data_IF_283622592139
#
_entry.id   IF_283622592139
#
_cell.length_a   1.000
_cell.length_b   1.000
_cell.length_c   1.000
_cell.angle_alpha   90.00
_cell.angle_beta   90.00
_cell.angle_gamma   90.00
#
_symmetry.space_group_name_H-M   'P 1'
#
loop_
_entity.id
_entity.type
_entity.pdbx_description
1 polymer ?
#
# COMPACT_ATOMS: atom_id res chain seq x y z
N UNK A 1 -32.87 -26.21 4.21
CA UNK A 1 -32.20 -25.66 5.30
C UNK A 1 -31.95 -26.55 6.58
N UNK A 2 -30.54 -26.91 6.85
CA UNK A 2 -30.35 -28.48 7.54
C UNK A 2 -29.99 -27.53 9.29
N UNK A 3 -30.49 -27.16 10.02
CA UNK A 3 -30.10 -26.44 11.13
C UNK A 3 -28.64 -27.88 12.34
N UNK A 4 -27.63 -27.24 12.18
CA UNK A 4 -26.92 -28.16 13.25
C UNK A 4 -26.90 -27.54 14.32
N UNK A 5 -27.46 -28.40 15.32
CA UNK A 5 -27.23 -28.28 16.70
C UNK A 5 -26.36 -28.86 16.92
N UNK A 6 -25.17 -27.77 18.10
CA UNK A 6 -24.27 -28.12 18.94
C UNK A 6 -24.86 -28.47 19.86
N UNK A 7 -23.53 -29.86 19.68
CA UNK A 7 -24.08 -30.37 20.93
C UNK A 7 -23.05 -30.17 22.01
N UNK A 8 -24.37 -29.72 23.41
CA UNK A 8 -23.06 -29.46 24.67
C UNK A 8 -22.57 -30.30 25.36
N UNK A 9 -21.42 -29.93 25.41
CA UNK A 9 -20.17 -30.79 26.48
C UNK A 9 -20.27 -30.00 27.61
N UNK A 10 -20.96 -30.64 28.68
CA UNK A 10 -21.32 -30.60 30.04
C UNK A 10 -19.99 -30.59 30.73
N UNK A 11 -20.00 -29.15 31.61
CA UNK A 11 -18.65 -29.36 32.38
C UNK A 11 -17.94 -28.26 31.79
N UNK A 12 -18.19 -26.82 30.95
CA UNK A 12 -17.39 -25.94 30.60
C UNK A 12 -17.89 -25.00 31.45
N UNK A 13 -17.37 -23.97 32.43
CA UNK A 13 -17.55 -22.63 32.78
C UNK A 13 -17.82 -21.41 31.88
N UNK A 14 -19.21 -20.81 31.99
CA UNK A 14 -19.32 -19.96 30.70
C UNK A 14 -18.45 -18.68 31.02
N UNK A 15 -17.94 -18.82 32.05
CA UNK A 15 -17.27 -17.11 32.41
C UNK A 15 -15.68 -16.79 31.67
N UNK A 16 -15.54 -17.95 31.18
CA UNK A 16 -14.14 -17.59 29.80
C UNK A 16 -14.55 -17.94 28.88
N UNK A 17 -15.18 -17.97 27.93
CA UNK A 17 -15.53 -18.07 26.49
C UNK A 17 -15.45 -16.30 25.99
N UNK A 18 -14.17 -16.56 25.60
CA UNK A 18 -13.94 -15.14 24.73
C UNK A 18 -14.27 -15.60 23.06
N UNK A 19 -15.82 -15.04 23.04
CA UNK A 19 -15.76 -15.04 21.33
C UNK A 19 -14.97 -14.78 20.82
N UNK A 20 -14.31 -15.22 19.56
CA UNK A 20 -13.56 -14.10 19.20
C UNK A 20 -14.35 -13.98 18.33
N UNK A 21 -14.84 -12.38 18.25
CA UNK A 21 -15.34 -11.51 16.58
C UNK A 21 -14.84 -12.14 15.39
N UNK A 22 -15.72 -13.00 14.56
CA UNK A 22 -15.21 -13.16 13.09
C UNK A 22 -14.29 -12.03 12.75
N UNK A 23 -12.86 -12.29 12.34
CA UNK A 23 -12.23 -11.88 12.08
C UNK A 23 -13.16 -11.25 10.18
N UNK A 24 -13.40 -9.86 10.07
CA UNK A 24 -13.74 -9.80 8.80
C UNK A 24 -12.78 -9.73 7.78
N UNK A 25 -12.43 -10.79 6.93
CA UNK A 25 -11.93 -10.13 5.72
C UNK A 25 -11.57 -9.01 5.61
N UNK A 26 -10.83 -8.12 4.99
CA UNK A 26 -10.42 -6.84 4.61
C UNK A 26 -9.82 -7.01 3.44
N UNK A 27 -10.14 -6.30 2.49
CA UNK A 27 -9.77 -5.88 0.58
C UNK A 27 -8.91 -4.91 0.71
N UNK A 28 -7.87 -5.41 -0.24
CA UNK A 28 -7.08 -4.35 -0.91
C UNK A 28 -6.75 -4.64 -1.97
N UNK A 29 -6.62 -3.46 -2.57
CA UNK A 29 -6.25 -3.83 -4.58
C UNK A 29 -5.16 -3.36 -4.53
N UNK A 30 -4.42 -3.80 -5.61
CA UNK A 30 -3.06 -3.07 -6.30
C UNK A 30 -3.26 -2.45 -7.70
N UNK A 31 -2.78 -1.25 -7.92
CA UNK A 31 -2.91 -0.84 -9.38
C UNK A 31 -1.39 -0.58 -9.86
N UNK A 32 -1.16 0.02 -11.03
CA UNK A 32 -0.10 0.03 -11.89
C UNK A 32 -0.67 1.57 -12.65
N UNK A 33 0.50 2.82 -12.27
CA UNK A 33 0.45 4.23 -12.34
C UNK A 33 0.50 3.82 -14.46
N UNK A 34 -0.93 4.45 -15.32
CA UNK A 34 -0.68 4.19 -16.14
C UNK A 34 0.44 4.79 -17.13
N UNK A 35 0.49 4.55 -18.23
CA UNK A 35 1.74 5.02 -19.12
C UNK A 35 1.55 6.05 -20.38
N UNK A 36 -0.02 5.50 -20.89
CA UNK A 36 -0.49 5.68 -22.00
C UNK A 36 -1.92 5.83 -21.37
N UNK A 37 -2.98 6.84 -22.67
CA UNK A 37 -4.08 7.13 -21.96
C UNK A 37 -5.34 5.57 -21.80
N UNK A 38 -4.79 4.50 -23.12
CA UNK A 38 -5.49 3.15 -23.16
C UNK A 38 -5.05 2.85 -21.23
N UNK A 39 -3.80 2.56 -21.10
CA UNK A 39 -3.53 1.95 -19.50
C UNK A 39 -4.50 3.10 -19.28
N UNK A 40 -4.40 4.44 -18.99
CA UNK A 40 -5.34 4.97 -17.79
C UNK A 40 -7.40 5.01 -17.95
N UNK A 41 -6.96 5.03 -19.34
CA UNK A 41 -8.68 4.06 -19.04
C UNK A 41 -9.07 2.74 -18.71
N UNK A 42 -8.30 1.85 -19.07
CA UNK A 42 -7.98 0.49 -18.36
C UNK A 42 -7.80 0.50 -16.84
N UNK A 43 -7.04 1.27 -16.44
CA UNK A 43 -6.86 1.87 -14.71
C UNK A 43 -8.27 1.77 -14.31
N UNK A 44 -8.71 2.77 -14.35
CA UNK A 44 -9.98 3.01 -14.62
C UNK A 44 -11.15 2.78 -14.40
N UNK A 45 -11.25 2.07 -15.84
CA UNK A 45 -12.25 0.19 -15.50
C UNK A 45 -12.32 -0.04 -14.69
N UNK A 46 -11.29 -0.38 -13.87
CA UNK A 46 -10.60 -1.81 -12.82
C UNK A 46 -11.27 -0.81 -11.51
N UNK A 47 -11.12 0.23 -11.42
CA UNK A 47 -11.29 0.92 -10.19
C UNK A 47 -12.47 1.15 -10.20
N UNK A 48 -13.11 1.46 -11.41
CA UNK A 48 -14.76 2.28 -11.09
C UNK A 48 -15.82 0.43 -10.62
N UNK A 49 -14.84 -0.77 -11.07
CA UNK A 49 -15.57 -2.28 -11.12
C UNK A 49 -15.35 -2.15 -9.45
N UNK A 50 -14.15 -2.20 -9.03
CA UNK A 50 -13.52 -2.46 -7.35
C UNK A 50 -14.33 -1.94 -6.51
N UNK A 51 -14.06 -0.77 -6.87
CA UNK A 51 -14.36 0.09 -6.00
C UNK A 51 -16.15 0.01 -5.02
N UNK A 52 -16.92 -0.89 -5.48
CA UNK A 52 -17.59 -1.01 -4.92
C UNK A 52 -17.62 -2.15 -3.52
N UNK A 53 -16.70 -2.73 -4.00
CA UNK A 53 -16.45 -4.48 -2.90
C UNK A 53 -16.12 -3.79 -1.99
N UNK A 54 -15.86 -2.60 -1.23
CA UNK A 54 -15.57 -1.61 -0.10
C UNK A 54 -13.94 -2.30 0.10
N UNK A 55 -12.98 -1.64 -0.33
CA UNK A 55 -11.48 -2.22 -0.27
C UNK A 55 -11.15 -1.13 0.93
N UNK A 56 -10.42 -1.62 1.77
CA UNK A 56 -10.41 -0.80 3.03
C UNK A 56 -9.15 0.28 2.15
N UNK A 57 -8.23 0.02 1.52
CA UNK A 57 -7.51 1.22 1.11
C UNK A 57 -7.22 0.25 -0.43
N UNK A 58 -6.70 1.17 -1.79
CA UNK A 58 -5.95 0.96 -2.77
C UNK A 58 -4.41 1.14 -2.79
N UNK A 59 -3.45 0.25 -3.25
CA UNK A 59 -2.34 1.11 -3.64
C UNK A 59 -1.61 0.91 -4.98
N UNK A 60 -0.92 1.98 -5.14
CA UNK A 60 -0.09 2.32 -6.75
C UNK A 60 1.24 2.04 -6.22
N UNK A 61 1.74 1.07 -7.48
CA UNK A 61 2.99 0.78 -7.49
C UNK A 61 4.04 1.88 -8.07
N UNK A 62 5.08 1.78 -7.37
CA UNK A 62 6.34 2.99 -7.88
C UNK A 62 7.52 2.31 -8.41
N UNK A 63 7.61 2.60 -9.69
CA UNK A 63 8.63 2.03 -10.64
C UNK A 63 9.84 2.33 -10.30
N UNK A 64 10.54 1.13 -10.40
CA UNK A 64 12.19 1.14 -10.19
C UNK A 64 12.80 2.37 -10.74
N UNK A 65 14.05 2.70 -9.92
CA UNK A 65 14.34 4.20 -10.38
C UNK A 65 13.73 5.29 -10.48
N UNK A 66 12.54 5.84 -10.13
CA UNK A 66 11.76 6.66 -9.89
C UNK A 66 11.30 7.60 -10.90
N UNK A 67 11.56 6.77 -12.34
CA UNK A 67 11.02 7.20 -14.00
C UNK A 67 9.34 7.18 -13.70
N UNK A 68 8.83 6.80 -12.94
CA UNK A 68 7.43 6.53 -12.56
C UNK A 68 6.63 7.64 -11.47
N UNK A 69 7.52 8.49 -11.30
CA UNK A 69 7.21 9.29 -9.60
C UNK A 69 5.85 9.98 -10.18
N UNK A 70 5.92 10.83 -11.24
CA UNK A 70 4.86 11.97 -11.78
C UNK A 70 3.12 11.05 -11.61
N UNK A 71 3.91 9.53 -12.61
CA UNK A 71 2.26 9.31 -12.92
C UNK A 71 1.62 8.33 -12.08
N UNK A 72 2.60 8.19 -10.88
CA UNK A 72 2.34 7.27 -9.58
C UNK A 72 1.24 8.67 -8.58
N UNK A 73 2.03 9.73 -8.69
CA UNK A 73 1.25 10.39 -7.90
C UNK A 73 0.18 10.96 -8.58
N UNK A 74 -0.07 11.37 -9.91
CA UNK A 74 -1.28 11.59 -10.77
C UNK A 74 -2.64 10.46 -11.04
N UNK A 75 -2.12 9.14 -10.40
CA UNK A 75 -2.92 8.34 -10.55
C UNK A 75 -3.69 7.90 -8.99
N UNK A 76 -2.81 8.27 -8.19
CA UNK A 76 -3.33 8.25 -6.45
C UNK A 76 -3.86 9.34 -6.63
N UNK A 77 -4.12 10.52 -6.52
CA UNK A 77 -4.70 11.93 -6.84
C UNK A 77 -5.91 11.58 -7.53
N UNK A 78 -6.04 10.82 -9.10
CA UNK A 78 -7.25 10.71 -9.56
C UNK A 78 -8.00 9.70 -9.04
N UNK A 79 -7.20 8.56 -8.25
CA UNK A 79 -8.60 7.97 -7.60
C UNK A 79 -9.14 8.59 -6.73
N UNK A 80 -7.97 9.13 -5.81
CA UNK A 80 -8.73 9.32 -4.15
C UNK A 80 -10.25 10.69 -4.78
N UNK A 81 -9.66 11.41 -5.83
CA UNK A 81 -10.60 12.65 -6.26
C UNK A 81 -11.99 11.86 -6.90
N UNK A 82 -11.89 10.93 -7.71
CA UNK A 82 -12.80 10.19 -8.42
C UNK A 82 -13.59 9.10 -7.76
N UNK A 83 -12.81 8.32 -7.00
CA UNK A 83 -13.15 6.95 -6.24
C UNK A 83 -13.41 7.38 -4.99
N UNK A 84 -13.21 8.19 -4.39
CA UNK A 84 -13.26 8.44 -2.84
C UNK A 84 -12.07 7.20 -1.75
N UNK A 85 -11.91 7.00 -2.96
CA UNK A 85 -10.89 5.48 -2.26
C UNK A 85 -9.58 6.08 -1.21
N UNK A 86 -9.16 5.29 -0.26
CA UNK A 86 -7.60 5.63 0.32
C UNK A 86 -6.76 4.83 0.00
N UNK A 87 -6.07 5.59 -0.35
CA UNK A 87 -4.68 5.04 -1.00
C UNK A 87 -3.45 5.21 -0.30
N UNK A 88 -2.83 3.91 -0.87
CA UNK A 88 -1.67 4.12 -0.02
C UNK A 88 -0.43 4.23 -1.59
N UNK A 89 0.67 4.77 -1.63
CA UNK A 89 1.82 5.08 -2.04
C UNK A 89 3.01 4.12 -2.01
N UNK A 90 3.03 3.67 -2.75
CA UNK A 90 4.55 2.74 -2.73
C UNK A 90 5.99 3.40 -2.43
N UNK A 91 6.55 2.99 -2.17
CA UNK A 91 8.10 3.72 -2.09
C UNK A 91 9.20 2.96 -1.53
N UNK A 92 10.10 2.73 -2.46
CA UNK A 92 11.38 2.14 -2.64
C UNK A 92 12.76 3.17 -2.61
N UNK A 93 13.35 2.41 -1.41
CA UNK A 93 14.99 3.02 -1.24
C UNK A 93 16.03 2.90 -2.54
N UNK A 94 15.97 2.36 -3.44
CA UNK A 94 16.21 1.97 -4.67
C UNK A 94 16.93 3.16 -5.19
N UNK A 95 18.12 3.74 -5.10
CA UNK A 95 19.11 4.68 -5.80
C UNK A 95 18.57 6.19 -5.59
N UNK A 96 18.30 6.19 -4.48
CA UNK A 96 17.89 7.51 -3.75
C UNK A 96 18.74 7.58 -2.36
N UNK A 97 19.24 8.65 -1.67
CA UNK A 97 19.65 9.44 -0.38
C UNK A 97 18.20 9.48 0.14
N UNK A 98 18.23 9.01 1.87
CA UNK A 98 17.47 9.30 3.04
C UNK A 98 16.50 10.76 2.32
N UNK A 99 17.04 11.32 1.68
CA UNK A 99 16.44 12.77 2.16
C UNK A 99 16.12 12.90 1.26
N UNK A 100 16.28 12.43 -0.40
CA UNK A 100 15.32 12.25 -1.09
C UNK A 100 14.20 10.96 -1.34
N UNK A 101 14.17 10.07 -0.47
CA UNK A 101 13.55 9.45 -0.07
C UNK A 101 12.28 9.94 0.83
N UNK A 102 12.46 10.80 2.09
CA UNK A 102 11.87 11.23 2.75
C UNK A 102 10.82 12.46 2.21
N UNK A 103 12.03 13.04 1.19
CA UNK A 103 10.97 14.15 0.14
C UNK A 103 9.84 13.50 -0.68
N UNK A 104 9.86 12.30 -1.14
CA UNK A 104 9.04 11.68 -2.04
C UNK A 104 7.43 11.51 -0.65
N UNK A 105 8.09 10.86 0.22
CA UNK A 105 7.16 10.71 1.42
C UNK A 105 6.08 11.99 1.98
N UNK A 106 7.01 12.89 2.09
CA UNK A 106 6.46 14.55 2.23
C UNK A 106 5.64 14.70 0.95
N UNK A 107 5.88 14.65 -0.57
CA UNK A 107 5.37 14.84 -0.84
C UNK A 107 3.10 13.88 -1.30
N UNK A 108 3.47 12.71 -0.75
CA UNK A 108 2.14 11.95 -0.81
C UNK A 108 1.74 12.56 0.39
N UNK A 109 2.33 13.12 1.83
CA UNK A 109 1.68 13.35 2.70
C UNK A 109 0.76 14.70 2.31
N UNK A 110 2.02 15.73 1.41
CA UNK A 110 0.97 16.85 0.68
C UNK A 110 -0.21 16.72 0.39
N UNK A 111 -0.74 15.48 -0.28
CA UNK A 111 -1.63 15.15 -0.88
C UNK A 111 -2.61 14.41 -0.59
N UNK A 112 -2.19 14.37 0.38
CA UNK A 112 -3.51 13.34 2.21
C UNK A 112 -3.21 12.07 1.89
N UNK A 113 -1.71 11.37 1.31
CA UNK A 113 -1.50 10.25 1.93
C UNK A 113 -0.99 9.80 2.90
N UNK A 114 -1.49 8.90 3.50
CA UNK A 114 -0.57 8.76 4.58
C UNK A 114 0.14 7.11 4.91
N UNK A 115 -0.64 6.20 4.06
CA UNK A 115 -0.42 4.71 4.07
C UNK A 115 0.87 4.67 2.89
N UNK A 116 1.61 4.26 3.43
CA UNK A 116 3.17 3.66 2.71
C UNK A 116 3.47 2.48 2.46
N UNK A 117 3.29 1.75 0.99
CA UNK A 117 4.00 0.50 1.04
C UNK A 117 5.39 0.59 1.01
N UNK A 118 6.46 0.44 2.15
CA UNK A 118 7.38 0.45 2.15
C UNK A 118 8.16 -0.64 1.89
N UNK A 119 9.04 -0.71 0.66
CA UNK A 119 9.61 -1.80 0.24
C UNK A 119 11.12 -1.25 -0.45
N UNK A 120 12.18 -2.43 0.04
CA UNK A 120 13.56 -2.21 -0.38
C UNK A 120 13.64 -2.04 -2.21
N UNK A 121 12.68 -2.42 -2.59
CA UNK A 121 13.44 -2.79 -3.93
C UNK A 121 13.88 -3.72 -4.46
N UNK A 122 13.57 -3.79 -5.77
CA UNK A 122 14.40 -4.76 -6.66
C UNK A 122 16.03 -4.00 -7.57
N UNK A 123 16.64 -4.74 -7.68
CA UNK A 123 18.03 -4.22 -8.53
C UNK A 123 18.19 -3.50 -9.47
N UNK A 124 18.81 -2.38 -9.73
CA UNK A 124 18.62 -1.87 -11.21
C UNK A 124 18.61 -2.43 -11.92
N UNK A 125 18.30 -2.53 -13.42
CA UNK A 125 18.29 -3.07 -14.73
C UNK A 125 19.87 -3.12 -14.49
N UNK A 126 20.56 -4.37 -15.12
CA UNK A 126 21.48 -4.47 -15.55
C UNK A 126 22.38 -4.92 -14.19
N UNK A 127 22.12 -4.63 -13.26
CA UNK A 127 23.02 -4.90 -11.62
C UNK A 127 21.99 -6.46 -11.30
N UNK A 128 23.28 -7.00 -10.31
CA UNK A 128 22.58 -8.92 -10.43
C UNK A 128 22.13 -8.86 -9.06
N UNK A 129 22.64 -7.47 -7.91
CA UNK A 129 22.20 -7.70 -6.92
C UNK A 129 21.82 -5.97 -6.37
N UNK A 130 20.34 -5.97 -5.53
CA UNK A 130 20.74 -4.42 -4.70
C UNK A 130 21.91 -3.95 -4.17
N UNK A 131 22.08 -2.87 -4.49
CA UNK A 131 23.37 -1.83 -3.58
C UNK A 131 22.58 -0.50 -3.39
N UNK A 132 22.44 -0.42 -2.11
CA UNK A 132 22.03 0.78 -1.24
C UNK A 132 22.98 1.82 -1.81
N UNK A 133 21.93 2.77 -1.96
CA UNK A 133 22.41 4.46 -1.71
C UNK A 133 23.95 4.72 -0.78
N UNK A 134 25.23 4.91 -0.87
CA UNK A 134 25.85 5.27 0.32
C UNK A 134 25.17 5.86 1.69
N UNK A 135 24.39 7.27 0.98
CA UNK A 135 23.38 8.12 1.82
C UNK A 135 21.65 7.30 2.09
N UNK A 136 21.59 6.22 1.46
CA UNK A 136 20.25 5.62 1.17
C UNK A 136 19.97 5.01 2.49
N UNK A 137 18.30 4.67 2.67
CA UNK A 137 18.10 3.51 3.52
C UNK A 137 18.08 2.41 3.09
N UNK A 138 19.07 1.05 3.57
CA UNK A 138 19.72 -0.01 3.45
C UNK A 138 18.75 -0.98 2.82
N UNK A 139 17.43 -0.91 3.53
CA UNK A 139 16.40 -2.04 3.53
C UNK A 139 15.18 -1.58 3.85
N UNK A 140 13.59 -1.60 4.02
CA UNK A 140 12.51 -1.68 4.05
C UNK A 140 12.24 -1.10 5.58
N UNK A 141 12.66 -1.72 6.09
CA UNK A 141 12.83 -1.55 7.98
C UNK A 141 13.31 0.01 8.25
N UNK A 142 14.90 0.28 7.63
CA UNK A 142 15.12 1.25 7.53
C UNK A 142 14.60 2.54 7.41
N UNK A 143 13.72 1.93 6.31
CA UNK A 143 13.07 3.06 5.68
C UNK A 143 11.32 3.18 6.66
N UNK A 144 11.03 2.34 6.95
CA UNK A 144 9.94 2.55 7.98
C UNK A 144 10.55 3.05 8.63
N UNK A 145 11.07 2.53 9.66
CA UNK A 145 11.98 3.86 10.91
C UNK A 145 12.15 5.42 10.52
N UNK A 146 12.13 5.34 9.71
CA UNK A 146 12.33 6.92 8.62
C UNK A 146 11.14 7.65 8.86
N UNK A 147 10.76 7.22 7.88
CA UNK A 147 9.01 7.43 7.91
C UNK A 147 8.21 7.65 9.42
N UNK A 148 7.97 7.05 10.31
CA UNK A 148 7.78 6.92 11.45
C UNK A 148 8.71 8.49 12.14
N UNK A 149 9.90 7.91 12.15
CA UNK A 149 10.78 10.11 12.56
C UNK A 149 10.16 11.18 11.84
N UNK A 150 9.97 11.09 10.36
CA UNK A 150 9.58 12.08 9.30
C UNK A 150 8.07 12.65 9.17
N UNK A 151 7.02 11.89 10.36
CA UNK A 151 6.12 12.17 9.88
C UNK A 151 4.98 11.14 10.50
N UNK A 152 3.52 11.27 10.31
CA UNK A 152 2.26 10.50 11.11
C UNK A 152 2.41 9.76 9.48
N UNK A 153 2.82 8.78 9.54
CA UNK A 153 2.58 7.95 8.36
C UNK A 153 2.28 6.24 8.86
N UNK A 154 1.06 5.84 8.06
CA UNK A 154 0.80 4.27 7.84
C UNK A 154 1.99 3.30 7.42
#
# INVERSE_FOLDING_TARGET
>A
MKTRTAKLIDGMDRRNMTYETPQTTSLSFEFFPPHNAEASARLWRSVERLAPLGPKYVSVTYGAGGTTRERTVSAIKTIQDRARLNVAGHLTVVGASKAETLDVARGYAAQGVRRIVALRGDAPKGQDHFIAHPDGFRDAAELVAGLKEAGNFE
#
